data_IF_769738842162
#
_entry.id   IF_769738842162
#
_cell.length_a   1.000
_cell.length_b   1.000
_cell.length_c   1.000
_cell.angle_alpha   90.00
_cell.angle_beta   90.00
_cell.angle_gamma   90.00
#
_symmetry.space_group_name_H-M   'P 1'
#
loop_
_entity.id
_entity.type
_entity.pdbx_description
1 polymer ?
#
# COMPACT_ATOMS: atom_id res chain seq x y z
N UNK A 1 -7.48 1.87 16.36
CA UNK A 1 -6.23 1.45 14.88
C UNK A 1 -5.43 1.69 15.51
N UNK A 2 -4.95 2.88 16.50
CA UNK A 2 -3.40 2.41 17.25
C UNK A 2 -2.47 1.31 17.21
N UNK A 3 -3.62 0.10 17.97
CA UNK A 3 -3.12 -0.97 18.39
C UNK A 3 -2.53 -2.23 17.21
N UNK A 4 -3.71 -1.92 16.18
CA UNK A 4 -3.53 -2.43 14.58
C UNK A 4 -1.73 -2.00 14.58
N UNK A 5 -2.07 -0.78 14.21
CA UNK A 5 -0.51 -0.39 13.47
C UNK A 5 0.58 -0.59 14.06
N UNK A 6 0.32 -0.68 15.18
CA UNK A 6 1.85 -1.24 16.59
C UNK A 6 1.53 -2.57 16.62
N UNK A 7 0.74 -3.17 15.74
CA UNK A 7 0.96 -4.76 15.79
C UNK A 7 1.53 -5.27 14.74
N UNK A 8 1.86 -4.39 13.75
CA UNK A 8 2.49 -4.27 12.19
C UNK A 8 3.87 -5.15 12.13
N UNK A 9 4.65 -5.34 13.18
CA UNK A 9 5.96 -6.26 13.77
C UNK A 9 5.10 -7.58 13.42
N UNK A 10 4.14 -7.99 14.48
CA UNK A 10 3.88 -9.31 14.42
C UNK A 10 2.91 -9.69 13.43
N UNK A 11 2.12 -9.11 12.77
CA UNK A 11 1.44 -9.17 11.22
C UNK A 11 2.23 -9.99 10.52
N UNK A 12 3.80 -9.30 10.02
CA UNK A 12 4.64 -9.72 9.43
C UNK A 12 4.97 -11.54 9.65
N UNK A 13 5.10 -12.14 10.32
CA UNK A 13 5.27 -13.54 10.90
C UNK A 13 4.06 -14.63 10.74
N UNK A 14 3.18 -13.59 11.12
CA UNK A 14 1.48 -14.47 10.66
C UNK A 14 1.19 -14.55 9.34
N UNK A 15 1.38 -13.69 8.61
CA UNK A 15 1.25 -13.27 7.46
C UNK A 15 2.14 -13.97 6.49
N UNK A 16 3.45 -14.46 6.97
CA UNK A 16 4.26 -15.41 6.40
C UNK A 16 3.67 -16.91 6.95
N UNK A 17 3.06 -17.13 7.60
CA UNK A 17 2.81 -18.31 8.12
C UNK A 17 1.70 -18.58 7.61
N UNK A 18 0.39 -17.87 7.57
CA UNK A 18 -0.88 -17.68 6.51
C UNK A 18 -0.29 -18.38 5.23
N UNK A 19 0.37 -17.56 4.55
CA UNK A 19 0.52 -17.92 2.74
C UNK A 19 1.36 -19.25 2.78
N UNK A 20 2.17 -19.89 3.73
CA UNK A 20 2.71 -20.65 3.93
C UNK A 20 1.46 -22.28 3.91
N UNK A 21 0.83 -21.64 5.09
CA UNK A 21 -0.28 -22.66 5.73
C UNK A 21 -1.55 -22.92 4.20
N UNK A 22 -1.47 -21.54 3.07
CA UNK A 22 -2.63 -21.80 2.14
C UNK A 22 -2.18 -22.86 0.93
N UNK A 23 -0.83 -23.34 1.06
CA UNK A 23 -0.13 -24.79 0.53
C UNK A 23 -0.19 -24.24 -0.86
N UNK A 24 -0.31 -23.38 -1.33
CA UNK A 24 -0.47 -23.11 -3.40
C UNK A 24 1.20 -23.07 -3.49
N UNK A 25 1.43 -24.36 -4.01
CA UNK A 25 2.87 -24.55 -5.13
C UNK A 25 3.83 -23.50 -5.45
N UNK A 26 4.46 -23.10 -5.75
CA UNK A 26 5.54 -22.42 -6.62
C UNK A 26 5.39 -23.33 -8.20
N UNK A 27 5.09 -22.10 -9.14
CA UNK A 27 5.34 -22.49 -10.54
C UNK A 27 5.37 -21.49 -11.18
N UNK A 28 6.43 -21.76 -12.07
CA UNK A 28 6.88 -20.17 -13.05
C UNK A 28 5.78 -20.14 -14.58
N UNK A 29 5.33 -18.76 -14.01
CA UNK A 29 4.25 -18.42 -15.13
C UNK A 29 4.84 -17.45 -15.69
N UNK A 30 4.88 -17.67 -17.23
CA UNK A 30 5.60 -16.47 -17.89
C UNK A 30 4.67 -14.61 -17.74
N UNK A 31 3.39 -15.00 -17.96
CA UNK A 31 2.51 -13.94 -17.80
C UNK A 31 2.71 -13.15 -16.29
N UNK A 32 3.33 -13.47 -15.11
CA UNK A 32 3.76 -12.94 -14.53
C UNK A 32 2.73 -12.92 -12.88
N UNK A 33 2.03 -12.27 -12.34
CA UNK A 33 1.47 -11.50 -11.70
C UNK A 33 0.30 -10.35 -11.49
N UNK A 34 -0.88 -11.28 -11.38
CA UNK A 34 -1.77 -9.92 -11.09
C UNK A 34 -2.59 -9.88 -9.78
N UNK A 35 -2.24 -8.59 -8.96
CA UNK A 35 -3.49 -8.23 -8.03
C UNK A 35 -4.62 -7.52 -8.22
N UNK A 36 -5.56 -8.15 -7.90
CA UNK A 36 -6.96 -8.01 -8.08
C UNK A 36 -7.36 -7.59 -6.99
N UNK A 37 -8.29 -5.80 -6.14
CA UNK A 37 -7.96 -5.60 -5.21
C UNK A 37 -9.00 -4.26 -5.27
N UNK A 38 -9.40 -3.77 -4.28
CA UNK A 38 -9.92 -1.76 -3.52
C UNK A 38 -9.49 -2.09 -2.52
N UNK A 39 -8.91 -0.51 -2.70
CA UNK A 39 -8.59 0.40 -1.29
C UNK A 39 -7.00 -0.47 -0.76
N UNK A 40 -7.46 -0.77 0.43
CA UNK A 40 -6.24 -1.39 1.31
C UNK A 40 -5.64 -2.43 0.96
N UNK A 41 -6.40 -3.54 0.18
CA UNK A 41 -6.01 -4.82 -0.47
C UNK A 41 -5.19 -4.31 -1.50
N UNK A 42 -5.89 -3.27 -2.48
CA UNK A 42 -5.37 -2.97 -3.83
C UNK A 42 -3.58 -2.55 -3.72
N UNK A 43 -3.63 -1.25 -2.56
CA UNK A 43 -2.70 -0.90 -2.18
C UNK A 43 -1.19 -1.54 -1.54
N UNK A 44 -1.58 -3.12 -1.09
CA UNK A 44 -0.59 -4.31 -0.39
C UNK A 44 -0.11 -4.29 -2.06
N UNK A 45 -0.65 -4.95 -3.14
CA UNK A 45 -0.11 -5.11 -4.02
C UNK A 45 1.29 -4.24 -4.98
N UNK A 46 0.61 -3.20 -4.66
CA UNK A 46 1.66 -1.36 -5.01
C UNK A 46 2.70 -1.37 -4.19
N UNK A 47 2.48 -1.40 -3.03
CA UNK A 47 3.89 -1.73 -2.30
C UNK A 47 4.57 -2.92 -2.11
N UNK A 48 4.12 -4.25 -2.74
CA UNK A 48 4.62 -5.52 -3.09
C UNK A 48 5.64 -5.29 -4.15
N UNK A 49 4.87 -4.58 -5.31
CA UNK A 49 5.63 -4.25 -6.55
C UNK A 49 6.87 -3.20 -5.80
N UNK A 50 6.40 -1.93 -5.39
CA UNK A 50 7.02 -0.89 -5.00
C UNK A 50 8.60 -1.75 -3.74
N UNK A 51 8.07 -2.57 -3.61
CA UNK A 51 9.21 -3.27 -2.08
C UNK A 51 9.64 -4.41 -3.74
N UNK A 52 9.98 -4.91 -4.60
CA UNK A 52 10.21 -5.53 -5.84
C UNK A 52 11.41 -4.86 -6.23
N UNK A 53 11.16 -3.41 -6.61
CA UNK A 53 11.75 -2.89 -7.42
C UNK A 53 12.45 -2.97 -8.33
N UNK A 54 13.62 -2.97 -8.69
CA UNK A 54 14.31 -3.63 -10.07
C UNK A 54 14.43 -4.81 -9.80
N UNK A 55 13.87 -5.67 -9.31
CA UNK A 55 14.18 -7.76 -8.96
C UNK A 55 13.32 -7.64 -9.55
N UNK A 56 12.34 -7.01 -10.29
CA UNK A 56 10.54 -7.99 -11.07
C UNK A 56 11.25 -8.43 -12.18
N UNK A 57 11.23 -9.94 -12.70
CA UNK A 57 11.64 -10.77 -13.68
C UNK A 57 10.32 -10.99 -14.37
N UNK A 58 9.31 -10.66 -14.16
CA UNK A 58 8.00 -10.74 -14.82
C UNK A 58 6.86 -9.78 -14.34
N UNK A 59 6.50 -9.09 -15.35
CA UNK A 59 5.01 -7.97 -14.69
C UNK A 59 4.52 -8.48 -13.63
N UNK A 60 4.26 -7.29 -13.06
CA UNK A 60 3.32 -7.25 -11.71
C UNK A 60 2.42 -6.34 -11.87
N UNK A 61 1.10 -6.58 -11.64
CA UNK A 61 0.60 -5.79 -12.29
C UNK A 61 -1.11 -5.42 -10.92
N UNK A 62 -1.19 -4.25 -10.39
CA UNK A 62 -2.62 -4.52 -9.06
C UNK A 62 -3.55 -3.53 -10.51
N UNK A 63 -4.76 -4.46 -10.25
CA UNK A 63 -6.31 -4.43 -11.18
C UNK A 63 -6.94 -3.37 -10.03
N UNK A 64 -7.92 -2.43 -10.30
CA UNK A 64 -8.63 -1.82 -9.93
C UNK A 64 -9.55 -1.33 -10.33
N UNK A 65 -10.64 -2.54 -10.51
CA UNK A 65 -12.31 -2.47 -11.13
C UNK A 65 -11.97 -4.02 -11.51
N UNK A 66 -13.59 -4.01 -12.14
CA UNK A 66 -14.23 -5.28 -12.70
C UNK A 66 -13.45 -6.16 -14.04
N UNK A 67 -12.54 -5.73 -14.84
CA UNK A 67 -12.21 -6.39 -15.80
C UNK A 67 -10.77 -6.44 -15.43
N UNK A 68 -10.23 -7.95 -16.14
CA UNK A 68 -8.96 -8.31 -16.06
C UNK A 68 -8.42 -7.69 -17.56
N UNK A 69 -6.89 -7.32 -17.39
CA UNK A 69 -6.63 -6.83 -18.76
C UNK A 69 -6.22 -7.70 -19.60
N UNK A 70 -6.52 -8.12 -21.01
CA UNK A 70 -6.42 -8.77 -21.67
C UNK A 70 -5.80 -9.81 -22.10
N UNK A 71 -4.55 -9.55 -21.81
CA UNK A 71 -3.64 -10.33 -21.99
C UNK A 71 -3.50 -12.04 -20.64
N UNK A 72 -4.48 -11.63 -19.78
CA UNK A 72 -4.36 -12.67 -18.41
C UNK A 72 -5.13 -14.09 -18.96
N UNK A 73 -4.09 -14.99 -19.02
CA UNK A 73 -4.67 -16.31 -18.99
C UNK A 73 -3.93 -17.50 -18.36
N UNK A 74 -3.87 -18.74 -18.57
CA UNK A 74 -3.44 -19.69 -18.05
C UNK A 74 -1.56 -19.85 -17.13
N UNK A 75 -1.07 -18.60 -17.83
CA UNK A 75 0.37 -18.37 -17.50
C UNK A 75 0.25 -17.10 -16.50
N UNK A 76 -0.43 -16.78 -16.02
CA UNK A 76 -0.52 -15.62 -15.36
C UNK A 76 -1.29 -16.18 -14.01
N UNK A 77 -0.39 -15.65 -13.01
CA UNK A 77 -1.53 -15.85 -12.02
C UNK A 77 -2.17 -14.79 -11.19
N UNK A 78 -3.55 -15.15 -10.92
CA UNK A 78 -4.06 -13.66 -10.40
C UNK A 78 -4.49 -14.14 -8.61
N UNK A 79 -3.71 -12.62 -7.73
CA UNK A 79 -4.24 -12.87 -6.58
C UNK A 79 -5.47 -11.83 -6.67
N UNK A 80 -6.36 -12.71 -5.70
CA UNK A 80 -7.58 -11.92 -5.62
C UNK A 80 -7.68 -11.32 -4.30
N UNK A 81 -7.30 -10.19 -3.87
CA UNK A 81 -7.26 -9.64 -2.39
C UNK A 81 -8.38 -8.75 -1.61
N UNK A 82 -9.27 -9.28 -0.66
CA UNK A 82 -10.44 -8.73 -0.64
C UNK A 82 -10.17 -8.92 1.31
N UNK A 83 -10.08 -7.85 1.97
CA UNK A 83 -9.90 -7.94 3.47
C UNK A 83 -11.33 -8.58 4.00
N UNK A 84 -12.51 -7.94 3.44
CA UNK A 84 -13.88 -8.52 3.28
C UNK A 84 -14.61 -9.44 2.90
N UNK A 85 -13.64 -10.11 1.32
CA UNK A 85 -14.31 -11.00 1.00
C UNK A 85 -15.29 -11.00 0.19
N UNK A 86 -16.16 -9.96 -0.24
CA UNK A 86 -17.48 -9.19 -0.41
C UNK A 86 -17.36 -8.11 -1.30
N UNK A 87 -15.74 -7.38 -1.82
CA UNK A 87 -15.98 -6.78 -2.74
C UNK A 87 -16.01 -7.02 -3.96
N UNK A 88 -16.96 -6.32 -4.72
CA UNK A 88 -17.92 -7.22 -6.17
C UNK A 88 -16.39 -6.92 -7.26
N UNK A 89 -15.70 -5.46 -7.43
CA UNK A 89 -14.68 -5.75 -8.51
C UNK A 89 -13.72 -7.46 -8.24
N UNK A 90 -13.52 -7.77 -6.59
CA UNK A 90 -12.17 -8.27 -6.31
C UNK A 90 -13.15 -10.00 -7.14
N UNK A 91 -14.09 -9.95 -6.50
CA UNK A 91 -15.29 -11.11 -7.37
C UNK A 91 -15.55 -11.44 -8.40
N UNK A 92 -15.55 -10.30 -9.38
CA UNK A 92 -15.87 -10.24 -10.90
C UNK A 92 -14.75 -10.86 -11.11
N UNK A 93 -13.21 -10.35 -10.77
CA UNK A 93 -11.70 -10.49 -11.55
C UNK A 93 -11.63 -12.48 -11.19
N UNK A 94 -12.05 -12.51 -9.64
CA UNK A 94 -12.11 -13.77 -9.60
C UNK A 94 -12.68 -15.05 -10.37
N UNK A 95 -13.57 -14.42 -11.08
CA UNK A 95 -14.85 -15.48 -12.04
C UNK A 95 -14.06 -15.20 -13.17
N UNK A 96 -13.90 -14.17 -13.88
CA UNK A 96 -13.06 -13.87 -14.90
C UNK A 96 -11.77 -15.20 -14.63
N UNK A 97 -11.32 -14.41 -14.10
CA UNK A 97 -9.87 -15.36 -13.90
C UNK A 97 -9.90 -16.98 -14.35
N UNK A 98 -11.21 -17.43 -13.80
CA UNK A 98 -11.42 -18.93 -13.63
C UNK A 98 -11.96 -19.20 -15.16
N UNK A 99 -12.70 -18.00 -15.91
CA UNK A 99 -13.19 -18.44 -17.44
C UNK A 99 -12.17 -18.50 -18.51
N UNK A 100 -10.82 -17.41 -17.80
CA UNK A 100 -9.79 -18.06 -18.52
C UNK A 100 -8.49 -19.02 -18.05
N UNK A 101 -9.19 -20.17 -17.47
CA UNK A 101 -8.22 -21.23 -17.25
C UNK A 101 -6.90 -20.38 -16.13
N UNK A 102 -6.94 -18.85 -15.77
CA UNK A 102 -5.51 -18.72 -15.38
C UNK A 102 -5.59 -19.22 -13.53
N UNK A 103 -4.25 -19.37 -13.30
CA UNK A 103 -4.73 -19.72 -11.73
C UNK A 103 -4.80 -18.91 -10.73
N UNK A 104 -5.58 -19.01 -9.73
CA UNK A 104 -5.62 -18.39 -9.08
C UNK A 104 -5.22 -18.01 -7.13
N UNK A 105 -5.18 -17.41 -6.50
CA UNK A 105 -5.18 -17.35 -5.20
C UNK A 105 -6.09 -16.65 -4.34
N UNK A 106 -6.83 -16.60 -3.13
CA UNK A 106 -7.34 -15.45 -2.60
C UNK A 106 -6.88 -15.26 -1.61
N UNK A 107 -6.75 -14.00 -1.39
CA UNK A 107 -6.04 -13.41 0.14
C UNK A 107 -7.74 -12.72 1.16
N UNK A 108 -8.12 -12.94 1.55
CA UNK A 108 -9.53 -12.51 2.81
C UNK A 108 -9.52 -12.88 4.11
N UNK A 109 -10.29 -12.63 4.53
CA UNK A 109 -10.85 -13.09 5.93
C UNK A 109 -11.60 -14.34 6.09
N UNK A 110 -12.42 -14.18 4.84
CA UNK A 110 -13.31 -14.76 5.09
C UNK A 110 -14.69 -14.29 3.42
N UNK A 111 -15.88 -14.60 3.43
CA UNK A 111 -17.12 -14.12 2.87
C UNK A 111 -17.15 -15.06 1.67
N UNK A 112 -17.59 -14.31 0.29
CA UNK A 112 -18.10 -14.99 -0.46
C UNK A 112 -16.64 -15.54 -1.73
N UNK A 113 -15.73 -14.39 -1.85
CA UNK A 113 -14.37 -15.12 -2.05
C UNK A 113 -14.18 -15.87 -1.25
N UNK A 114 -13.53 -16.36 -0.37
CA UNK A 114 -13.67 -17.66 -0.08
C UNK A 114 -14.33 -19.01 -0.31
N UNK A 115 -15.47 -19.18 0.28
CA UNK A 115 -16.74 -19.93 -0.49
C UNK A 115 -16.68 -20.04 -1.83
N UNK A 116 -16.10 -19.01 -2.91
CA UNK A 116 -15.95 -19.95 -4.21
C UNK A 116 -14.46 -20.32 -4.52
N UNK A 117 -13.31 -19.52 -3.58
CA UNK A 117 -12.80 -19.98 -3.80
C UNK A 117 -12.03 -21.42 -3.72
N UNK A 118 -12.91 -22.11 -2.19
CA UNK A 118 -13.19 -23.83 -2.01
C UNK A 118 -13.92 -24.17 -2.53
N UNK A 119 -14.92 -23.53 -3.00
CA UNK A 119 -15.90 -24.49 -4.20
C UNK A 119 -15.12 -24.77 -5.35
N UNK A 120 -14.26 -24.13 -5.41
CA UNK A 120 -12.93 -23.86 -7.05
C UNK A 120 -11.91 -25.13 -6.63
N UNK A 121 -11.79 -25.18 -5.21
CA UNK A 121 -10.33 -26.03 -5.37
C UNK A 121 -8.89 -24.86 -5.66
N UNK A 122 -9.32 -23.67 -4.74
CA UNK A 122 -8.36 -22.44 -5.51
C UNK A 122 -7.51 -22.03 -3.64
N UNK A 123 -6.40 -22.38 -3.60
CA UNK A 123 -5.89 -22.11 -2.26
C UNK A 123 -6.58 -20.34 -1.44
N UNK A 124 -6.41 -20.29 -0.55
CA UNK A 124 -7.17 -19.08 0.55
C UNK A 124 -6.20 -19.30 1.78
N UNK A 125 -5.42 -18.10 1.20
CA UNK A 125 -4.59 -17.12 2.14
C UNK A 125 -5.35 -16.64 3.51
N UNK A 126 -5.64 -17.16 4.69
CA UNK A 126 -6.88 -16.59 5.56
C UNK A 126 -5.80 -15.56 6.23
N UNK A 127 -6.46 -14.15 6.49
CA UNK A 127 -6.17 -13.21 7.17
C UNK A 127 -7.32 -12.94 8.41
N UNK A 128 -6.55 -12.54 9.61
CA UNK A 128 -7.46 -12.11 10.90
C UNK A 128 -8.42 -11.25 10.66
N UNK A 129 -9.36 -11.43 11.04
CA UNK A 129 -10.47 -10.60 11.04
C UNK A 129 -10.79 -9.91 12.70
N UNK A 130 -11.50 -8.68 12.41
CA UNK A 130 -11.63 -8.06 13.51
C UNK A 130 -10.47 -6.62 13.62
N UNK A 131 -10.31 -5.88 12.73
CA UNK A 131 -9.49 -4.70 12.38
C UNK A 131 -10.16 -4.53 11.06
N UNK A 132 -9.36 -2.41 11.05
CA UNK A 132 -10.25 -1.97 9.99
C UNK A 132 -9.49 -2.79 8.84
N UNK A 133 -9.96 -2.35 7.36
CA UNK A 133 -9.73 -3.22 6.43
C UNK A 133 -8.16 -2.73 6.34
N UNK A 134 -8.11 -1.42 6.00
CA UNK A 134 -6.83 -0.62 6.31
C UNK A 134 -5.82 -1.08 6.87
N UNK A 135 -5.56 -1.41 8.02
CA UNK A 135 -4.68 -2.40 9.00
C UNK A 135 -4.23 -3.30 8.51
N UNK A 136 -4.82 -3.97 7.48
CA UNK A 136 -4.55 -5.22 7.21
C UNK A 136 -3.16 -5.23 6.03
N UNK A 137 -2.47 -4.18 5.75
CA UNK A 137 -1.46 -3.38 4.66
C UNK A 137 -0.63 -4.60 4.86
N UNK A 138 -0.11 -4.90 5.87
CA UNK A 138 0.63 -6.13 5.78
C UNK A 138 0.83 -7.60 5.38
N UNK A 139 -0.51 -7.76 6.04
CA UNK A 139 -0.96 -9.21 5.29
C UNK A 139 -1.22 -9.07 3.59
N UNK A 140 -1.56 -7.99 3.10
CA UNK A 140 -1.90 -7.51 1.85
C UNK A 140 -0.78 -7.73 0.99
N UNK A 141 0.54 -6.72 1.27
CA UNK A 141 1.71 -6.88 0.72
C UNK A 141 2.35 -8.04 0.87
N UNK A 142 2.43 -8.45 2.12
CA UNK A 142 3.11 -9.70 1.71
C UNK A 142 2.94 -10.66 1.10
N UNK A 143 1.26 -11.32 1.11
CA UNK A 143 0.46 -12.46 0.36
C UNK A 143 0.83 -11.59 -1.17
N UNK A 144 0.82 -10.65 -1.54
CA UNK A 144 1.82 -9.95 -2.88
C UNK A 144 2.93 -10.80 -3.27
N UNK A 145 4.15 -9.96 -2.39
CA UNK A 145 5.19 -10.76 -2.08
C UNK A 145 5.44 -12.49 -2.45
N UNK A 146 5.08 -12.78 -1.57
CA UNK A 146 5.00 -14.24 -1.75
C UNK A 146 4.76 -14.94 -3.03
N UNK A 147 3.37 -14.93 -3.37
CA UNK A 147 2.79 -14.53 -4.52
C UNK A 147 3.72 -14.48 -6.23
N UNK A 148 4.43 -13.38 -5.88
CA UNK A 148 4.96 -13.00 -7.05
C UNK A 148 6.54 -13.90 -7.00
N UNK A 149 6.78 -14.45 -5.95
CA UNK A 149 7.80 -15.47 -5.65
C UNK A 149 7.32 -17.09 -5.90
N UNK A 150 6.35 -17.27 -5.60
CA UNK A 150 5.77 -18.42 -6.05
C UNK A 150 5.61 -18.44 -7.50
N UNK A 151 5.18 -17.28 -8.31
CA UNK A 151 4.98 -17.40 -9.83
C UNK A 151 5.78 -17.00 -10.87
N UNK A 152 7.22 -16.94 -9.83
CA UNK A 152 8.43 -16.41 -10.49
C UNK A 152 8.85 -15.32 -11.30
N UNK A 153 7.91 -14.31 -10.95
CA UNK A 153 7.54 -12.97 -11.04
C UNK A 153 8.94 -12.20 -10.18
N UNK A 154 8.89 -12.50 -9.37
CA UNK A 154 10.57 -11.81 -8.69
C UNK A 154 10.98 -12.92 -7.48
N UNK A 155 12.02 -13.00 -7.02
CA UNK A 155 13.10 -13.33 -6.05
C UNK A 155 12.16 -14.04 -4.61
N UNK A 156 12.34 -15.12 -4.20
CA UNK A 156 11.58 -14.89 -2.85
C UNK A 156 12.38 -13.87 -2.35
N UNK A 157 12.02 -12.67 -1.17
CA UNK A 157 12.30 -11.63 -0.37
C UNK A 157 12.00 -12.34 1.01
N UNK A 158 11.72 -13.04 1.53
CA UNK A 158 11.80 -13.52 2.78
C UNK A 158 12.61 -13.42 4.29
N UNK A 159 13.68 -13.37 3.58
CA UNK A 159 14.13 -13.26 4.64
C UNK A 159 14.60 -11.50 5.08
N UNK A 160 14.34 -10.47 3.92
CA UNK A 160 14.42 -9.11 4.28
C UNK A 160 12.79 -9.08 4.61
N UNK A 161 11.75 -9.67 4.23
CA UNK A 161 10.38 -9.71 5.60
C UNK A 161 10.70 -9.85 7.05
N UNK A 162 11.57 -10.76 6.62
CA UNK A 162 11.77 -11.06 8.14
C UNK A 162 12.55 -10.36 8.78
N UNK A 163 13.36 -9.65 8.37
CA UNK A 163 14.73 -8.77 8.62
C UNK A 163 13.75 -7.59 8.90
N UNK A 164 12.74 -7.06 8.49
CA UNK A 164 12.03 -5.95 8.76
C UNK A 164 11.16 -5.93 10.03
N UNK A 165 10.94 -7.01 10.37
CA UNK A 165 9.97 -7.22 11.94
C UNK A 165 10.63 -6.29 13.07
N UNK A 166 11.90 -6.27 13.01
CA UNK A 166 12.72 -5.92 13.83
C UNK A 166 12.82 -4.67 14.02
N UNK A 167 12.71 -3.62 12.92
CA UNK A 167 12.87 -2.41 12.39
C UNK A 167 11.96 -1.69 12.43
N UNK A 168 10.45 -2.48 12.41
CA UNK A 168 9.07 -1.82 12.68
C UNK A 168 9.12 -2.18 14.60
N UNK A 169 9.26 -3.08 15.01
CA UNK A 169 9.29 -3.39 16.56
C UNK A 169 9.85 -1.51 16.77
N UNK A 170 11.17 -1.36 16.66
CA UNK A 170 11.97 0.23 17.02
C UNK A 170 11.38 1.59 16.83
N UNK A 171 9.98 1.24 15.13
CA UNK A 171 9.65 2.20 14.84
C UNK A 171 8.36 2.22 15.57
N UNK A 172 7.89 1.30 16.16
CA UNK A 172 6.91 1.22 17.16
C UNK A 172 6.59 2.00 18.49
N UNK A 173 8.08 2.22 18.88
CA UNK A 173 8.57 2.87 19.99
C UNK A 173 9.28 4.03 19.99
N UNK A 174 9.57 4.37 18.90
CA UNK A 174 10.41 5.59 18.03
C UNK A 174 10.17 5.96 16.61
N UNK A 175 9.40 6.38 16.03
CA UNK A 175 8.70 6.60 14.71
C UNK A 175 9.14 8.05 14.18
N UNK A 176 8.72 9.00 15.66
CA UNK A 176 9.18 10.51 14.83
C UNK A 176 7.58 11.10 14.58
N UNK A 177 6.60 10.06 14.38
CA UNK A 177 4.80 10.49 13.94
C UNK A 177 4.80 11.83 14.41
N UNK A 178 4.46 11.85 16.25
CA UNK A 178 4.01 12.89 16.68
C UNK A 178 4.36 14.73 16.05
N UNK A 179 5.67 14.24 15.51
CA UNK A 179 6.41 15.75 14.94
C UNK A 179 6.09 15.72 13.67
N UNK A 180 6.04 14.58 12.97
CA UNK A 180 5.36 14.85 11.43
C UNK A 180 3.96 15.63 11.81
N UNK A 181 3.16 14.77 12.51
CA UNK A 181 1.82 14.92 12.76
C UNK A 181 1.69 16.69 12.98
N UNK A 182 2.17 16.76 13.86
CA UNK A 182 2.16 18.63 14.51
C UNK A 182 2.58 19.39 13.24
N UNK A 183 3.41 19.24 12.48
CA UNK A 183 3.83 20.17 11.42
C UNK A 183 3.01 20.02 10.21
N UNK A 184 1.78 19.00 10.26
CA UNK A 184 1.02 18.93 9.29
C UNK A 184 -0.50 19.54 9.52
N UNK A 185 -0.48 19.83 11.07
CA UNK A 185 -1.80 20.65 11.66
C UNK A 185 -2.41 21.44 10.83
N UNK A 186 -3.61 21.64 10.28
CA UNK A 186 -4.31 22.73 9.86
C UNK A 186 -3.66 22.93 8.75
N UNK A 187 -3.02 22.00 7.58
CA UNK A 187 -2.73 21.97 6.78
C UNK A 187 -3.42 20.83 5.30
N UNK A 188 -3.13 20.73 4.68
CA UNK A 188 -3.90 20.30 3.26
C UNK A 188 -2.31 19.38 2.65
N UNK A 189 -2.21 18.42 3.21
CA UNK A 189 -1.02 17.99 2.74
C UNK A 189 -0.64 17.08 1.03
N UNK A 190 -0.08 17.48 0.03
CA UNK A 190 0.26 16.71 -0.93
C UNK A 190 1.78 15.79 -0.61
N UNK A 191 1.46 14.56 -0.79
CA UNK A 191 2.44 13.53 -0.39
C UNK A 191 3.34 12.86 -1.70
N UNK A 192 4.57 13.31 -1.85
CA UNK A 192 5.34 13.34 -3.07
C UNK A 192 6.19 12.23 -3.15
N UNK A 193 5.86 11.21 -4.09
CA UNK A 193 7.05 9.99 -4.03
C UNK A 193 7.42 10.00 -5.53
N UNK A 194 8.55 9.11 -5.37
CA UNK A 194 9.29 8.88 -6.72
C UNK A 194 9.57 7.27 -6.75
N UNK A 195 9.35 6.74 -8.15
CA UNK A 195 9.83 5.24 -8.31
C UNK A 195 8.92 4.61 -6.43
N UNK A 196 9.62 3.68 -5.85
CA UNK A 196 9.03 2.63 -4.80
C UNK A 196 8.55 3.94 -3.76
N UNK A 197 8.77 5.11 -3.74
CA UNK A 197 8.30 5.77 -2.51
C UNK A 197 6.74 6.27 -2.98
N UNK A 198 6.16 6.10 -4.59
CA UNK A 198 5.44 6.54 -5.15
C UNK A 198 3.77 5.70 -4.69
N UNK A 199 3.96 4.72 -4.58
CA UNK A 199 2.83 3.50 -4.04
C UNK A 199 2.59 4.10 -2.57
N UNK A 200 3.88 4.31 -1.59
CA UNK A 200 4.21 4.86 -0.35
C UNK A 200 3.49 6.38 -0.26
N UNK A 201 3.19 6.84 -1.04
CA UNK A 201 2.56 8.08 -1.07
C UNK A 201 1.12 8.08 -1.47
N UNK A 202 0.80 7.32 -2.24
CA UNK A 202 -0.75 7.26 -2.09
C UNK A 202 -1.31 6.63 -0.86
N UNK A 203 -0.47 5.43 -0.39
CA UNK A 203 -1.21 5.12 0.65
C UNK A 203 -1.32 6.09 2.05
N UNK A 204 -0.20 7.06 2.19
CA UNK A 204 -0.18 8.15 3.24
C UNK A 204 -1.17 9.15 2.72
N UNK A 205 -1.24 9.22 1.36
CA UNK A 205 -2.82 10.22 1.32
C UNK A 205 -3.80 9.32 1.70
N UNK A 206 -3.83 7.81 1.44
CA UNK A 206 -5.25 7.29 1.93
C UNK A 206 -5.51 7.15 3.12
N UNK A 207 -4.43 7.04 4.29
CA UNK A 207 -4.64 6.58 5.60
C UNK A 207 -4.89 8.31 6.27
N UNK A 208 -4.54 9.84 6.09
CA UNK A 208 -4.98 10.63 6.35
C UNK A 208 -6.14 10.61 5.96
N UNK A 209 -6.84 10.64 4.76
CA UNK A 209 -8.11 10.40 4.50
C UNK A 209 -9.15 10.18 5.19
N UNK A 210 -8.45 8.95 5.63
CA UNK A 210 -9.41 7.88 6.17
C UNK A 210 -9.54 8.16 7.94
N UNK A 211 -8.34 7.93 8.53
CA UNK A 211 -7.93 7.98 10.02
C UNK A 211 -8.12 9.54 10.29
N UNK A 212 -7.11 10.63 9.69
CA UNK A 212 -7.66 12.05 10.09
C UNK A 212 -8.69 12.84 9.96
N UNK A 213 -9.63 11.91 8.94
CA UNK A 213 -10.47 12.50 7.69
C UNK A 213 -10.14 13.80 7.27
N UNK A 214 -8.84 14.35 6.95
CA UNK A 214 -8.21 15.57 6.18
C UNK A 214 -8.21 15.31 4.94
N UNK A 215 -8.42 16.02 3.71
CA UNK A 215 -8.10 16.12 2.47
C UNK A 215 -6.69 15.81 2.47
N UNK A 216 -6.20 14.94 1.97
CA UNK A 216 -5.02 15.21 1.17
C UNK A 216 -4.36 14.43 -0.28
N UNK A 217 -3.51 14.64 -0.57
CA UNK A 217 -3.35 14.14 -2.28
C UNK A 217 -2.13 13.67 -2.22
N UNK A 218 -1.60 13.12 -3.33
CA UNK A 218 -0.39 12.19 -3.97
C UNK A 218 -0.05 12.59 -4.90
N UNK A 219 1.58 12.67 -5.00
CA UNK A 219 1.70 13.46 -6.66
C UNK A 219 3.29 12.21 -6.47
N UNK A 220 3.53 12.20 -7.86
CA UNK A 220 4.64 11.36 -8.63
C UNK A 220 5.64 12.21 -9.22
N UNK A 221 6.48 12.13 -9.12
CA UNK A 221 7.62 12.55 -9.49
C UNK A 221 8.64 11.75 -10.19
N UNK A 222 9.12 12.05 -11.46
CA UNK A 222 9.42 12.80 -12.24
C UNK A 222 8.06 14.12 -12.67
N UNK A 223 7.22 13.14 -12.99
CA UNK A 223 5.89 13.91 -13.67
C UNK A 223 5.46 15.03 -13.02
N UNK A 224 5.34 14.87 -11.79
CA UNK A 224 5.00 16.78 -11.08
C UNK A 224 6.27 17.65 -11.66
N UNK A 225 7.34 17.46 -11.73
CA UNK A 225 8.25 18.19 -12.25
C UNK A 225 7.68 19.07 -13.59
N UNK A 226 6.80 18.47 -14.13
CA UNK A 226 6.35 19.14 -15.75
C UNK A 226 5.15 19.61 -15.52
N UNK A 227 4.27 20.17 -14.14
CA UNK A 227 3.29 20.48 -14.32
C UNK A 227 2.65 20.85 -13.36
N UNK A 228 2.80 20.14 -12.09
CA UNK A 228 2.07 20.64 -10.82
C UNK A 228 2.96 21.96 -10.43
N UNK A 229 4.66 21.71 -10.11
CA UNK A 229 5.07 22.40 -9.76
C UNK A 229 4.91 24.17 -9.89
N UNK A 230 4.47 24.41 -11.02
CA UNK A 230 3.74 25.96 -11.49
C UNK A 230 2.38 25.69 -10.62
N UNK A 231 1.74 25.60 -10.01
CA UNK A 231 0.77 25.85 -9.56
C UNK A 231 0.97 25.91 -7.89
N UNK A 232 2.13 25.51 -7.41
CA UNK A 232 2.11 25.54 -5.98
C UNK A 232 2.37 27.04 -5.71
N UNK A 233 2.76 28.04 -6.23
CA UNK A 233 2.44 29.64 -5.85
C UNK A 233 1.35 29.86 -5.85
N UNK A 234 0.79 29.98 -6.80
CA UNK A 234 -1.11 30.36 -6.80
C UNK A 234 -2.02 29.47 -5.32
N UNK A 235 -1.54 28.03 -5.03
CA UNK A 235 -2.32 27.29 -4.37
C UNK A 235 -2.03 27.62 -3.05
N UNK A 236 -0.68 28.15 -3.07
CA UNK A 236 -0.58 28.50 -1.17
C UNK A 236 -1.30 29.81 -1.20
N UNK A 237 -1.91 30.82 -1.76
CA UNK A 237 -2.60 31.59 -1.57
C UNK A 237 -4.17 31.34 -1.78
N UNK A 238 -4.62 30.03 -1.99
CA UNK A 238 -5.93 29.53 -1.57
C UNK A 238 -6.37 28.75 -0.84
N UNK A 239 -5.14 27.76 -0.59
CA UNK A 239 -5.27 26.76 0.70
C UNK A 239 -4.08 26.78 1.51
N UNK A 240 -4.28 26.00 2.67
CA UNK A 240 -3.31 25.72 3.39
C UNK A 240 -1.89 24.61 3.37
N UNK A 241 -1.47 24.65 2.36
CA UNK A 241 -0.92 23.20 1.29
C UNK A 241 0.26 22.63 2.18
N UNK A 242 0.87 21.84 2.45
CA UNK A 242 1.88 21.51 3.11
C UNK A 242 2.61 20.17 2.04
N UNK A 243 3.97 20.28 1.58
CA UNK A 243 4.44 19.41 1.16
C UNK A 243 4.98 18.25 2.10
N UNK A 244 4.74 16.97 1.92
CA UNK A 244 5.59 15.93 2.27
C UNK A 244 6.48 15.00 1.26
N UNK A 245 7.78 14.77 1.13
CA UNK A 245 8.14 13.87 0.12
C UNK A 245 9.37 12.77 0.81
N UNK A 246 8.31 11.81 0.26
CA UNK A 246 9.26 10.54 0.95
C UNK A 246 10.46 9.92 0.31
N UNK A 247 11.47 10.22 1.14
CA UNK A 247 12.52 9.69 1.04
C UNK A 247 13.71 7.95 0.88
N UNK A 248 13.58 7.90 -0.14
CA UNK A 248 14.40 6.17 0.20
C UNK A 248 15.87 5.96 -0.70
N UNK A 249 16.81 5.45 -0.04
CA UNK A 249 18.29 5.16 -0.44
C UNK A 249 17.73 4.15 -1.84
N UNK A 250 16.96 3.68 -1.80
CA UNK A 250 16.42 2.79 -3.28
C UNK A 250 16.07 3.67 -4.36
N UNK A 251 15.61 4.68 -4.10
CA UNK A 251 15.44 5.97 -5.79
C UNK A 251 16.65 6.03 -6.41
N UNK A 252 16.36 6.00 -7.58
CA UNK A 252 17.45 6.90 -8.85
C UNK A 252 18.23 7.92 -8.39
N UNK A 253 19.44 8.35 -8.57
CA UNK A 253 19.79 9.18 -7.97
C UNK A 253 19.07 10.57 -8.85
N UNK A 254 18.72 10.03 -9.80
CA UNK A 254 18.10 11.71 -10.35
C UNK A 254 16.82 11.92 -10.29
N UNK A 255 16.36 11.00 -9.55
CA UNK A 255 14.96 11.38 -8.93
C UNK A 255 15.01 11.80 -7.77
N UNK A 256 16.31 11.43 -6.38
CA UNK A 256 16.09 11.97 -5.66
C UNK A 256 16.87 13.05 -5.52
N UNK A 257 17.78 13.09 -6.49
CA UNK A 257 18.02 14.90 -6.64
C UNK A 257 17.14 15.84 -7.11
N UNK A 258 15.93 15.05 -8.05
CA UNK A 258 14.75 16.47 -8.05
C UNK A 258 14.03 16.07 -6.86
N UNK A 259 13.69 15.18 -6.46
CA UNK A 259 12.91 15.32 -4.90
C UNK A 259 13.22 16.66 -4.00
N UNK A 260 14.64 16.48 -3.96
CA UNK A 260 15.51 17.67 -3.19
C UNK A 260 15.12 19.09 -3.36
N UNK A 261 15.47 19.13 -4.93
CA UNK A 261 14.91 20.36 -5.68
C UNK A 261 13.67 20.94 -5.24
N UNK A 262 13.08 19.91 -5.62
CA UNK A 262 11.38 20.56 -5.76
C UNK A 262 11.41 20.99 -3.77
N UNK A 263 11.66 19.79 -2.99
CA UNK A 263 11.31 20.27 -1.83
C UNK A 263 11.94 21.90 -1.32
N UNK A 264 13.12 22.35 -2.01
CA UNK A 264 13.90 23.28 -1.74
C UNK A 264 13.31 24.74 -2.61
N UNK A 265 12.75 24.01 -3.60
CA UNK A 265 11.72 25.14 -4.60
C UNK A 265 10.95 25.54 -3.88
N UNK A 266 9.63 24.07 -3.39
CA UNK A 266 8.80 24.58 -2.57
C UNK A 266 8.93 26.02 -1.05
N UNK A 267 9.77 24.89 -0.35
CA UNK A 267 10.63 26.24 0.87
C UNK A 267 10.77 27.69 0.38
N UNK A 268 11.08 27.13 -0.68
CA UNK A 268 11.72 29.26 -1.07
C UNK A 268 10.56 29.75 -1.41
N UNK A 269 9.31 29.54 -1.83
CA UNK A 269 7.92 30.02 -1.78
C UNK A 269 6.96 29.87 -0.82
N UNK A 270 7.64 29.46 0.47
CA UNK A 270 6.87 29.67 2.00
C UNK A 270 6.27 28.78 2.02
N UNK A 271 6.36 27.27 1.28
CA UNK A 271 5.44 26.05 1.68
C UNK A 271 5.99 25.19 2.81
N UNK A 272 5.32 25.16 3.92
CA UNK A 272 5.91 23.83 4.67
C UNK A 272 6.19 22.55 4.51
N UNK A 273 7.26 22.29 4.04
CA UNK A 273 8.39 21.02 4.03
C UNK A 273 8.16 20.09 4.71
N UNK A 274 7.99 19.01 4.30
CA UNK A 274 8.02 17.70 5.60
C UNK A 274 9.15 16.69 4.60
N UNK A 275 10.43 16.33 4.94
CA UNK A 275 10.92 15.37 4.68
C UNK A 275 10.83 13.92 5.95
N UNK A 276 10.63 13.03 4.81
CA UNK A 276 10.39 11.50 5.96
C UNK A 276 11.57 10.63 4.47
N UNK A 277 12.32 10.23 5.85
CA UNK A 277 13.60 9.11 5.22
C UNK A 277 12.93 7.08 5.33
N UNK A 278 12.59 7.07 4.43
CA UNK A 278 12.98 5.21 4.88
C UNK A 278 14.23 4.76 5.71
N UNK A 279 13.84 3.91 6.66
CA UNK A 279 14.66 3.33 7.37
C UNK A 279 14.73 1.95 7.15
N UNK A 280 15.94 1.48 7.73
CA UNK A 280 16.71 -0.52 7.10
C UNK A 280 17.48 -0.36 5.90
N UNK A 281 17.90 -1.44 5.37
CA UNK A 281 18.73 -1.69 4.61
C UNK A 281 18.45 -2.51 3.45
N UNK A 282 17.09 -2.34 3.25
CA UNK A 282 16.99 -3.53 1.99
C UNK A 282 15.20 -2.64 1.68
N UNK A 283 15.02 -2.59 0.28
CA UNK A 283 13.92 -2.28 -0.40
C UNK A 283 12.31 -2.49 0.19
N UNK A 284 12.37 -3.96 0.92
CA UNK A 284 11.60 -4.41 1.43
C UNK A 284 10.93 -3.16 2.86
N UNK A 285 12.40 -3.47 3.86
CA UNK A 285 12.10 -2.17 5.28
C UNK A 285 12.17 -0.97 4.63
N UNK A 286 12.58 -0.76 3.41
CA UNK A 286 12.38 0.76 3.19
C UNK A 286 10.55 0.98 2.90
N UNK A 287 10.42 0.61 2.36
CA UNK A 287 8.96 0.49 2.02
C UNK A 287 7.56 0.42 3.33
N UNK A 288 8.11 -0.76 4.02
CA UNK A 288 7.45 -0.77 5.14
C UNK A 288 7.74 -0.19 6.40
N UNK A 289 8.63 0.60 6.54
CA UNK A 289 9.09 1.67 7.60
C UNK A 289 8.39 2.78 7.07
N UNK A 290 8.62 3.23 6.43
CA UNK A 290 7.69 4.23 5.40
C UNK A 290 5.81 4.00 5.15
N UNK A 291 5.22 3.08 5.37
CA UNK A 291 3.99 2.46 5.40
C UNK A 291 4.20 3.04 6.76
N UNK A 292 4.95 2.30 7.92
CA UNK A 292 4.27 2.57 9.16
C UNK A 292 4.31 3.41 10.06
N UNK A 293 5.66 4.01 9.55
CA UNK A 293 5.69 5.88 9.87
C UNK A 293 4.40 6.48 9.27
N UNK A 294 3.84 6.47 8.19
CA UNK A 294 2.03 7.01 7.51
C UNK A 294 1.39 6.74 7.94
N UNK A 295 1.35 5.17 9.03
CA UNK A 295 0.17 5.15 9.49
C UNK A 295 0.06 5.76 10.75
N UNK A 296 1.15 5.95 11.41
CA UNK A 296 1.43 6.28 12.64
C UNK A 296 0.99 7.91 13.33
N UNK A 297 1.61 8.38 11.72
CA UNK A 297 1.34 9.80 11.58
C UNK A 297 -0.15 10.50 11.31
N UNK A 298 -0.79 9.20 10.95
CA UNK A 298 -2.24 9.60 10.26
C UNK A 298 -2.99 9.55 11.75
N UNK A 299 -2.49 8.35 12.57
CA UNK A 299 -3.41 8.11 13.72
C UNK A 299 -2.89 9.30 14.84
N UNK A 300 -1.73 9.76 14.96
CA UNK A 300 -1.20 10.92 15.76
C UNK A 300 -2.00 12.49 15.07
N UNK A 301 -1.97 12.38 14.14
CA UNK A 301 -2.97 13.44 13.46
C UNK A 301 -4.38 13.64 13.82
N UNK A 302 -4.97 12.46 13.81
CA UNK A 302 -6.48 12.28 14.32
C UNK A 302 -6.86 12.60 15.80
N UNK A 303 -5.94 12.15 16.69
CA UNK A 303 -5.20 12.64 18.25
C UNK A 303 -5.04 13.80 18.19
N UNK A 304 -4.43 14.55 17.43
CA UNK A 304 -4.01 15.99 17.80
C UNK A 304 -5.70 16.76 17.53
N UNK A 305 -6.28 16.51 16.14
CA UNK A 305 -7.44 17.21 15.94
C UNK A 305 -9.02 16.68 17.05
N UNK A 306 -8.96 15.42 17.96
CA UNK A 306 -9.51 15.31 18.81
C UNK A 306 -10.73 14.16 17.75
N UNK A 307 -10.27 13.42 16.67
CA UNK A 307 -10.97 12.72 15.88
C UNK A 307 -11.14 11.48 15.92
N UNK A 308 -11.92 10.72 15.78
CA UNK A 308 -12.16 9.33 15.86
C UNK A 308 -11.25 8.64 14.69
N UNK A 309 -10.42 8.19 14.46
CA UNK A 309 -9.83 7.12 13.31
C UNK A 309 -10.57 6.83 13.38
N UNK A 310 -11.43 4.99 13.72
CA UNK A 310 -12.09 3.94 13.26
C UNK A 310 -13.20 4.19 12.22
N UNK A 311 -14.38 4.94 12.71
CA UNK A 311 -15.61 4.89 12.02
C UNK A 311 -15.08 5.50 9.81
N UNK A 312 -15.48 5.22 9.15
CA UNK A 312 -16.07 5.83 7.50
C UNK A 312 -17.49 5.65 6.97
N UNK A 313 -17.85 6.52 7.96
CA UNK A 313 -19.59 6.55 7.86
C UNK A 313 -19.67 6.83 6.01
N UNK A 314 -18.60 7.81 5.89
CA UNK A 314 -18.51 8.39 4.40
C UNK A 314 -18.85 7.03 3.17
N UNK A 315 -17.44 6.07 3.77
CA UNK A 315 -17.27 4.65 2.69
C UNK A 315 -18.57 4.28 2.98
N UNK A 316 -19.20 3.68 4.63
CA UNK A 316 -20.25 3.07 4.51
C UNK A 316 -21.49 3.30 4.07
N UNK A 317 -21.84 4.38 4.16
CA UNK A 317 -22.92 4.92 3.42
C UNK A 317 -23.07 5.24 1.66
N UNK A 318 -21.63 5.04 1.40
CA UNK A 318 -21.60 4.91 0.02
C UNK A 318 -22.12 3.57 -0.56
N UNK A 319 -21.46 2.86 0.08
CA UNK A 319 -21.44 1.14 0.02
C UNK A 319 -23.18 0.81 0.01
N UNK A 320 -24.17 1.05 1.18
CA UNK A 320 -25.25 1.02 1.49
C UNK A 320 -25.99 1.25 0.54
N UNK A 321 -25.60 2.54 -0.54
CA UNK A 321 -26.29 3.45 -1.39
C UNK A 321 -26.16 2.72 -3.05
N UNK A 322 -24.67 1.73 -2.81
CA UNK A 322 -25.07 0.94 -3.84
C UNK A 322 -25.58 -0.53 -4.01
N UNK A 323 -26.22 -0.79 -2.81
CA UNK A 323 -27.34 -2.37 -2.85
C UNK A 323 -25.96 -3.66 -2.34
#
# INVERSE_FOLDING_TARGET
>A
MIEDVLAQPHQIGDALWRVEAAGFAPRELPGGLVICGMGGSAVGGDLAAAAIAGRARRAIRTVRGYELPPDVGPDTLVLCASYSGSTEETLACFDAAGEVGAPRVALTTGGPLAERARAAGVPVAGIPSGMQPRAAVVYMTIGALECAAACGAAPSLRDEIEGARELLEQLAEDSGADSIARALEDTIPLVHGAGPTAAVARRWKTQLNENAKLPAFASELPEANHNEIEGWRRGLDLAPLSAVFLHSPSLHPRLERRMELTADRLADIGAPVVRVDARGDTPVAHVLSLVMTGDLVSVSLAELEDIDPDPVDAIEGFKAALG
#
